data_IF_303186709136
#
_entry.id   IF_303186709136
#
_cell.length_a   1.000
_cell.length_b   1.000
_cell.length_c   1.000
_cell.angle_alpha   90.00
_cell.angle_beta   90.00
_cell.angle_gamma   90.00
#
_symmetry.space_group_name_H-M   'P 1'
#
loop_
_entity.id
_entity.type
_entity.pdbx_description
1 polymer ?
#
# COMPACT_ATOMS: atom_id res chain seq x y z
N UNK A 1 -54.83 47.12 10.80
CA UNK A 1 -54.50 45.81 10.08
C UNK A 1 -54.93 45.60 8.68
N UNK A 2 -53.85 45.54 8.09
CA UNK A 2 -53.44 45.32 6.47
C UNK A 2 -52.48 44.14 6.34
N UNK A 3 -53.35 43.26 6.43
CA UNK A 3 -52.97 41.53 6.18
C UNK A 3 -52.22 41.19 4.72
N UNK A 4 -52.68 42.45 3.51
CA UNK A 4 -51.86 41.86 2.07
C UNK A 4 -50.62 42.46 2.14
N UNK A 5 -49.89 43.18 3.06
CA UNK A 5 -48.70 44.13 3.15
C UNK A 5 -47.45 42.58 2.98
N UNK A 6 -47.70 41.50 4.10
CA UNK A 6 -46.88 40.42 4.22
C UNK A 6 -46.77 39.34 2.96
N UNK A 7 -47.59 39.40 2.03
CA UNK A 7 -47.46 38.02 1.41
C UNK A 7 -46.80 38.58 -0.08
N UNK A 8 -46.83 39.72 -0.18
CA UNK A 8 -46.41 39.93 -1.12
C UNK A 8 -44.57 40.17 -1.15
N UNK A 9 -44.05 40.17 -0.17
CA UNK A 9 -42.70 39.76 0.88
C UNK A 9 -41.79 38.40 0.61
N UNK A 10 -42.67 37.85 0.46
CA UNK A 10 -42.35 36.49 0.93
C UNK A 10 -42.16 35.91 -0.81
N UNK A 11 -42.99 36.10 -1.88
CA UNK A 11 -42.95 35.66 -2.91
C UNK A 11 -41.77 36.31 -4.09
N UNK A 12 -41.29 37.16 -3.36
CA UNK A 12 -40.45 37.91 -4.27
C UNK A 12 -38.83 37.61 -4.10
N UNK A 13 -38.87 36.93 -3.06
CA UNK A 13 -37.44 36.47 -2.56
C UNK A 13 -37.22 34.89 -3.01
N UNK A 14 -38.07 34.33 -3.54
CA UNK A 14 -38.36 32.74 -3.77
C UNK A 14 -37.44 32.26 -5.50
N UNK A 15 -37.77 33.38 -5.91
CA UNK A 15 -37.08 33.36 -7.80
C UNK A 15 -35.95 33.93 -8.30
N UNK A 16 -34.79 34.35 -7.33
CA UNK A 16 -33.66 34.96 -7.63
C UNK A 16 -32.67 34.12 -7.30
N UNK A 17 -32.42 33.19 -6.78
CA UNK A 17 -31.24 31.95 -7.22
C UNK A 17 -31.34 31.26 -8.16
N UNK A 18 -31.35 32.08 -9.38
CA UNK A 18 -30.79 31.48 -10.60
C UNK A 18 -29.05 31.06 -10.23
N UNK A 19 -28.93 29.60 -10.03
CA UNK A 19 -26.96 29.61 -9.69
C UNK A 19 -27.00 30.11 -11.21
N UNK A 20 -25.77 30.37 -11.29
CA UNK A 20 -25.67 30.66 -12.81
C UNK A 20 -24.95 29.46 -13.17
N UNK A 21 -25.29 28.57 -13.96
CA UNK A 21 -24.59 27.42 -14.08
C UNK A 21 -23.45 27.78 -14.86
N UNK A 22 -22.19 27.54 -14.44
CA UNK A 22 -20.73 27.90 -15.46
C UNK A 22 -20.63 26.97 -16.41
N UNK A 23 -21.06 27.29 -17.21
CA UNK A 23 -20.85 26.35 -18.56
C UNK A 23 -18.99 26.17 -19.25
N UNK A 24 -19.05 25.03 -19.00
CA UNK A 24 -17.41 24.39 -19.25
C UNK A 24 -17.64 23.68 -20.46
N UNK A 25 -16.88 24.45 -21.56
CA UNK A 25 -16.58 23.33 -22.73
C UNK A 25 -15.40 22.61 -22.72
N UNK A 26 -15.39 21.37 -22.83
CA UNK A 26 -14.17 20.64 -23.12
C UNK A 26 -13.82 20.15 -24.18
N UNK A 27 -13.06 20.37 -25.04
CA UNK A 27 -12.43 20.31 -26.61
C UNK A 27 -11.76 19.03 -26.11
N UNK A 28 -12.41 17.55 -26.66
CA UNK A 28 -11.54 16.26 -26.61
C UNK A 28 -10.68 16.59 -28.15
N UNK A 29 -9.55 16.56 -28.38
CA UNK A 29 -8.97 15.94 -29.36
C UNK A 29 -8.98 14.94 -29.94
N UNK A 30 -9.50 14.96 -31.30
CA UNK A 30 -9.48 13.34 -31.95
C UNK A 30 -8.32 13.47 -32.11
N UNK A 31 -7.73 11.67 -32.36
CA UNK A 31 -6.42 11.61 -32.85
C UNK A 31 -6.22 10.55 -32.12
N UNK A 32 -4.73 10.12 -32.03
CA UNK A 32 -4.16 9.33 -31.63
C UNK A 32 -3.60 9.34 -30.22
N UNK A 33 -4.03 8.37 -29.58
CA UNK A 33 -3.56 8.08 -28.05
C UNK A 33 -2.32 8.74 -27.59
N UNK A 34 -2.05 9.71 -26.52
CA UNK A 34 -1.19 10.25 -26.25
C UNK A 34 -0.41 9.35 -25.37
N UNK A 35 -0.45 8.10 -24.93
CA UNK A 35 -0.19 7.07 -24.07
C UNK A 35 -0.97 6.17 -23.59
N UNK A 36 -0.57 4.81 -24.36
CA UNK A 36 -0.97 3.84 -23.76
C UNK A 36 -1.07 3.34 -22.14
N UNK A 37 -1.69 2.97 -21.40
CA UNK A 37 -1.41 2.31 -19.85
C UNK A 37 -1.74 0.80 -20.44
N UNK A 38 -1.06 0.54 -19.19
CA UNK A 38 -0.72 -0.86 -18.79
C UNK A 38 -2.05 -1.25 -18.07
N UNK A 39 -2.85 -2.45 -18.57
CA UNK A 39 -3.94 -2.71 -17.79
C UNK A 39 -4.00 -2.41 -16.90
N UNK A 40 -2.54 -2.92 -15.40
CA UNK A 40 -2.67 -3.00 -14.52
C UNK A 40 -1.90 -1.25 -13.47
N UNK A 41 -2.83 -0.23 -14.71
CA UNK A 41 -2.17 0.89 -14.00
C UNK A 41 -2.69 1.50 -12.95
N UNK A 42 -3.79 1.26 -12.34
CA UNK A 42 -3.88 1.11 -10.90
C UNK A 42 -4.21 0.35 -9.94
N UNK A 43 -2.84 0.66 -9.59
CA UNK A 43 -2.01 -0.42 -8.35
C UNK A 43 -2.18 0.06 -7.36
N UNK A 44 -1.94 -1.34 -6.09
CA UNK A 44 -1.90 -0.91 -4.95
C UNK A 44 -0.64 -0.90 -3.78
N UNK A 45 -0.36 0.05 -3.18
CA UNK A 45 0.36 0.34 -2.21
C UNK A 45 -0.17 -0.41 -1.09
N UNK A 46 0.90 -1.34 -0.14
CA UNK A 46 1.06 -2.09 1.31
C UNK A 46 1.72 -1.43 2.12
N UNK A 47 2.19 -1.01 3.41
CA UNK A 47 2.94 -0.54 4.29
C UNK A 47 3.76 -1.72 5.11
N UNK A 48 4.81 -1.59 4.93
CA UNK A 48 5.62 -2.84 5.30
C UNK A 48 5.79 -2.50 6.93
N UNK A 49 5.17 -1.66 7.68
CA UNK A 49 4.56 -1.30 9.15
C UNK A 49 4.11 -2.70 9.18
N UNK A 50 3.20 -3.35 8.57
CA UNK A 50 2.37 -4.28 9.01
C UNK A 50 3.13 -5.53 9.26
N UNK A 51 4.01 -5.63 9.00
CA UNK A 51 5.20 -6.44 9.81
C UNK A 51 5.39 -6.69 10.96
N UNK A 52 5.74 -5.22 11.63
CA UNK A 52 5.85 -5.13 12.90
C UNK A 52 4.99 -4.96 13.68
N UNK A 53 3.40 -4.95 13.22
CA UNK A 53 2.61 -4.91 13.72
C UNK A 53 1.66 -6.57 13.67
N UNK A 54 2.19 -8.02 13.17
CA UNK A 54 1.87 -9.18 12.70
C UNK A 54 0.35 -8.47 11.92
N UNK A 55 0.65 -8.27 10.72
CA UNK A 55 -0.84 -8.30 10.12
C UNK A 55 -2.09 -7.64 10.82
N UNK A 56 -1.95 -7.19 11.81
CA UNK A 56 -3.23 -6.49 12.81
C UNK A 56 -3.60 -5.61 11.75
N UNK A 57 -5.01 -5.39 12.10
CA UNK A 57 -6.30 -5.10 11.52
C UNK A 57 -6.60 -5.39 10.13
N UNK A 58 -5.51 -6.31 9.35
CA UNK A 58 -5.91 -6.71 7.96
C UNK A 58 -7.39 -8.15 8.35
N UNK A 59 -8.34 -8.06 7.96
CA UNK A 59 -9.35 -9.10 7.78
C UNK A 59 -8.67 -9.18 6.22
N UNK A 60 -7.80 -10.40 6.21
CA UNK A 60 -8.03 -11.17 5.18
C UNK A 60 -9.22 -11.97 3.44
N UNK A 61 -9.97 -11.98 4.42
CA UNK A 61 -11.36 -12.29 3.61
C UNK A 61 -11.88 -11.31 3.02
N UNK A 62 -12.26 -10.45 3.46
CA UNK A 62 -12.28 -8.96 2.98
C UNK A 62 -11.07 -8.21 2.25
N UNK A 63 -10.16 -8.58 2.28
CA UNK A 63 -9.03 -7.84 1.33
C UNK A 63 -9.21 -8.74 0.45
N UNK A 64 -9.33 -10.07 0.19
CA UNK A 64 -9.36 -10.63 -1.32
C UNK A 64 -10.70 -10.45 -1.86
N UNK A 65 -11.84 -10.45 -1.27
CA UNK A 65 -13.08 -10.27 -1.98
C UNK A 65 -12.85 -8.44 -2.63
N UNK A 66 -12.32 -7.82 -2.23
CA UNK A 66 -12.04 -6.02 -2.48
C UNK A 66 -10.26 -5.94 -3.66
N UNK A 67 -9.66 -7.39 -2.88
CA UNK A 67 -8.90 -7.23 -4.11
C UNK A 67 -8.62 -7.62 -5.49
N UNK A 68 -10.09 -8.50 -5.45
CA UNK A 68 -10.03 -9.91 -6.94
C UNK A 68 -11.32 -8.27 -7.22
N UNK A 69 -12.37 -7.20 -7.21
CA UNK A 69 -12.61 -6.44 -7.41
C UNK A 69 -11.96 -5.08 -8.51
N UNK A 70 -10.30 -5.23 -7.80
CA UNK A 70 -9.65 -4.53 -8.61
C UNK A 70 -8.36 -5.46 -9.44
N UNK A 71 -8.92 -6.49 -10.17
CA UNK A 71 -8.27 -6.67 -11.00
C UNK A 71 -8.19 -6.29 -12.31
N UNK A 72 -7.27 -6.22 -13.26
CA UNK A 72 -6.21 -6.27 -13.01
C UNK A 72 -5.13 -5.14 -12.25
N UNK A 73 -4.29 -5.62 -11.18
CA UNK A 73 -3.74 -4.73 -10.37
C UNK A 73 -1.98 -5.40 -10.18
N UNK A 74 -0.99 -4.84 -9.51
CA UNK A 74 -0.13 -5.33 -8.76
C UNK A 74 -0.08 -4.61 -7.42
N UNK A 75 0.82 -5.56 -6.39
CA UNK A 75 0.48 -5.04 -4.81
C UNK A 75 2.07 -4.53 -4.68
N UNK A 76 2.39 -3.26 -4.31
CA UNK A 76 3.91 -3.32 -3.78
C UNK A 76 3.60 -3.35 -2.67
N UNK A 77 4.51 -3.67 -2.09
CA UNK A 77 5.23 -3.83 -0.74
C UNK A 77 6.52 -3.40 -0.46
N UNK A 78 6.16 -2.20 0.62
CA UNK A 78 6.80 -1.28 0.60
C UNK A 78 7.05 -0.06 2.04
N UNK A 79 7.71 0.74 1.94
CA UNK A 79 7.17 1.96 2.36
C UNK A 79 8.25 2.19 3.50
N UNK A 80 8.19 3.36 4.32
CA UNK A 80 9.55 3.85 5.45
C UNK A 80 9.91 2.70 6.28
N UNK A 81 9.68 1.65 6.30
CA UNK A 81 10.02 0.60 7.25
C UNK A 81 10.30 -0.42 6.62
N UNK A 82 10.67 -0.26 4.87
CA UNK A 82 11.08 -1.23 4.26
C UNK A 82 12.64 -1.74 4.46
N UNK A 83 13.32 -0.18 4.72
CA UNK A 83 14.78 0.02 5.25
C UNK A 83 15.06 -0.79 6.54
N UNK A 84 13.96 -1.13 7.30
CA UNK A 84 14.76 -1.65 8.92
C UNK A 84 14.18 -2.94 8.80
N UNK A 85 13.28 -3.65 7.38
CA UNK A 85 12.88 -5.03 7.62
C UNK A 85 14.12 -6.06 6.57
N UNK A 86 14.50 -6.90 8.48
CA UNK A 86 15.29 -7.99 7.38
C UNK A 86 14.85 -9.42 7.36
N UNK A 87 14.71 -10.06 5.86
CA UNK A 87 13.84 -11.38 5.93
C UNK A 87 14.55 -12.23 7.12
N UNK A 88 13.54 -13.25 7.18
CA UNK A 88 13.66 -14.35 8.31
C UNK A 88 14.10 -13.87 9.59
N UNK A 89 15.55 -14.19 10.46
CA UNK A 89 15.08 -14.50 11.71
C UNK A 89 15.81 -13.51 12.65
N UNK A 90 15.59 -13.14 13.45
CA UNK A 90 16.30 -13.16 14.86
C UNK A 90 16.64 -14.53 15.07
N UNK A 91 15.42 -15.43 15.32
CA UNK A 91 15.44 -16.76 15.24
C UNK A 91 13.92 -16.97 14.55
N UNK A 92 13.71 -16.56 13.75
CA UNK A 92 12.20 -16.28 12.09
C UNK A 92 11.17 -15.84 13.22
N UNK A 93 11.46 -15.13 14.32
CA UNK A 93 10.22 -13.76 14.48
C UNK A 93 9.47 -13.72 15.66
N UNK A 94 10.16 -13.55 16.81
CA UNK A 94 9.96 -13.57 17.87
C UNK A 94 8.95 -12.30 18.90
N UNK A 95 7.97 -12.70 20.06
CA UNK A 95 7.45 -13.64 20.33
C UNK A 95 6.29 -14.53 19.98
N UNK A 96 6.69 -16.11 20.20
CA UNK A 96 5.30 -16.88 20.25
C UNK A 96 4.12 -15.99 21.21
N UNK A 97 2.88 -15.43 20.98
CA UNK A 97 2.17 -14.74 21.90
C UNK A 97 1.83 -15.46 23.30
N UNK A 98 2.48 -15.15 24.24
CA UNK A 98 1.64 -15.78 25.04
C UNK A 98 0.41 -15.31 25.89
N UNK A 99 -0.73 -14.69 24.65
CA UNK A 99 -1.51 -14.62 25.38
C UNK A 99 -2.24 -13.84 23.44
N UNK A 100 -3.82 -14.28 23.07
CA UNK A 100 -4.39 -13.90 22.17
C UNK A 100 -4.02 -11.94 22.22
N UNK A 101 -4.19 -11.22 22.94
CA UNK A 101 -4.09 -9.69 23.56
C UNK A 101 -2.90 -9.23 23.26
N UNK A 102 -1.86 -9.83 23.05
CA UNK A 102 -0.35 -9.52 22.23
C UNK A 102 -0.24 -9.63 20.52
N UNK A 103 -0.84 -9.99 20.03
CA UNK A 103 -0.81 -10.56 18.73
C UNK A 103 -0.97 -9.11 18.07
N UNK A 104 -1.40 -8.20 18.32
CA UNK A 104 -1.47 -6.43 18.09
C UNK A 104 -0.37 -5.25 18.34
N UNK A 105 0.20 -5.51 19.49
CA UNK A 105 1.37 -4.69 20.42
C UNK A 105 2.16 -4.42 19.09
N UNK A 106 2.43 -3.60 19.06
CA UNK A 106 3.50 -2.84 18.18
C UNK A 106 4.91 -3.84 18.74
N UNK A 107 5.64 -3.80 17.88
CA UNK A 107 7.20 -4.05 18.40
C UNK A 107 7.82 -2.99 19.06
N UNK A 108 8.92 -2.45 19.68
CA UNK A 108 8.92 -1.42 20.21
C UNK A 108 9.52 -1.04 19.04
N UNK A 109 9.55 0.84 18.96
CA UNK A 109 9.92 1.48 17.35
C UNK A 109 11.68 0.96 17.96
N UNK A 110 12.12 0.35 16.86
CA UNK A 110 13.57 -0.32 16.08
C UNK A 110 13.97 -0.25 15.54
N UNK A 111 15.30 -0.07 15.40
CA UNK A 111 15.95 0.24 14.01
C UNK A 111 15.58 -0.88 13.34
N UNK A 112 15.91 -2.18 13.83
CA UNK A 112 15.68 -3.52 13.42
C UNK A 112 14.12 -4.36 13.22
N UNK A 113 13.19 -4.68 12.44
CA UNK A 113 12.75 -5.90 12.82
C UNK A 113 13.03 -7.12 11.59
N UNK A 114 12.19 -7.83 11.94
CA UNK A 114 12.42 -9.70 10.84
C UNK A 114 10.99 -9.59 10.38
N UNK A 115 11.18 -10.22 8.91
CA UNK A 115 9.93 -10.76 8.46
C UNK A 115 10.31 -12.64 8.53
N UNK A 116 9.31 -12.44 9.03
CA UNK A 116 9.38 -13.95 8.81
C UNK A 116 9.01 -15.06 7.44
N UNK A 117 9.29 -16.23 7.18
CA UNK A 117 9.38 -16.87 5.94
C UNK A 117 7.22 -16.94 6.28
N UNK A 118 7.09 -17.37 7.20
CA UNK A 118 5.44 -17.59 7.36
C UNK A 118 5.03 -15.93 6.93
N UNK A 119 5.15 -14.79 7.28
CA UNK A 119 4.82 -13.51 7.13
C UNK A 119 4.68 -13.27 5.16
N UNK A 120 6.25 -14.02 4.99
CA UNK A 120 6.53 -13.98 3.70
C UNK A 120 5.34 -14.06 2.66
N UNK A 121 5.25 -15.84 2.92
CA UNK A 121 4.21 -16.39 1.81
C UNK A 121 2.72 -16.29 2.32
N UNK A 122 2.47 -15.48 3.30
CA UNK A 122 0.99 -14.81 3.52
C UNK A 122 1.06 -13.59 2.46
N UNK A 123 1.83 -13.09 2.63
CA UNK A 123 1.98 -11.59 1.57
C UNK A 123 1.94 -12.21 -0.28
N UNK A 124 2.90 -13.38 -0.54
CA UNK A 124 3.12 -13.93 -1.42
C UNK A 124 1.12 -14.44 -1.66
N UNK A 125 0.74 -15.24 -1.01
CA UNK A 125 -0.23 -16.10 -1.11
C UNK A 125 -1.66 -14.75 -1.21
N UNK A 126 -1.40 -13.94 -0.54
CA UNK A 126 -2.53 -13.03 -0.65
C UNK A 126 -2.53 -12.62 -2.23
N UNK A 127 -1.33 -11.35 -2.45
CA UNK A 127 -1.37 -10.82 -3.94
C UNK A 127 -1.69 -12.11 -5.05
N UNK A 128 -0.96 -13.23 -5.18
CA UNK A 128 -1.56 -14.73 -6.00
C UNK A 128 -3.19 -15.02 -5.95
N UNK A 129 -3.25 -15.12 -4.79
CA UNK A 129 -5.41 -15.47 -4.57
C UNK A 129 -5.97 -14.12 -5.29
N UNK A 130 -5.33 -13.35 -4.97
CA UNK A 130 -6.23 -11.64 -5.79
C UNK A 130 -6.25 -11.93 -7.48
N UNK A 131 -5.06 -12.81 -7.79
CA UNK A 131 -4.44 -12.46 -9.09
C UNK A 131 -3.34 -11.37 -9.49
N UNK A 132 -2.97 -10.77 -8.59
CA UNK A 132 -1.77 -9.27 -8.45
C UNK A 132 -0.70 -10.06 -8.44
N UNK A 133 0.08 -9.64 -9.21
CA UNK A 133 1.88 -9.87 -9.39
C UNK A 133 2.55 -8.50 -8.07
N UNK A 134 3.07 -9.21 -7.30
CA UNK A 134 4.06 -8.63 -6.25
C UNK A 134 5.45 -7.64 -6.50
N UNK A 135 5.38 -6.72 -6.27
CA UNK A 135 6.23 -5.51 -6.05
C UNK A 135 6.81 -5.51 -4.48
N UNK A 136 8.07 -6.22 -4.15
CA UNK A 136 8.77 -6.34 -3.03
C UNK A 136 9.92 -5.49 -2.54
N UNK A 137 9.69 -4.34 -1.59
CA UNK A 137 10.97 -3.46 -1.34
C UNK A 137 12.05 -4.34 -0.51
N UNK A 138 13.06 -4.42 -1.27
CA UNK A 138 14.54 -4.73 -0.68
C UNK A 138 15.24 -3.76 0.35
N UNK A 139 15.21 -4.31 1.71
CA UNK A 139 15.81 -3.44 2.83
C UNK A 139 17.24 -2.97 2.26
N UNK A 140 17.96 -1.48 1.78
CA UNK A 140 18.79 -0.77 1.20
C UNK A 140 20.07 -0.38 2.36
N UNK A 141 19.72 -0.35 3.33
CA UNK A 141 20.67 0.41 4.56
C UNK A 141 21.16 -1.07 5.25
N UNK A 142 20.94 -1.99 4.37
CA UNK A 142 21.75 -3.18 5.08
C UNK A 142 23.23 -3.20 4.74
N UNK A 143 24.43 -2.38 5.52
CA UNK A 143 26.05 -1.88 4.96
C UNK A 143 26.69 -2.73 5.62
N UNK A 144 27.65 -3.14 4.85
CA UNK A 144 29.22 -3.28 5.10
C UNK A 144 29.54 -2.46 5.94
N UNK A 145 30.72 -2.84 6.75
CA UNK A 145 32.17 -1.85 7.12
C UNK A 145 32.16 -0.79 6.51
N UNK A 146 32.52 -1.11 4.77
CA UNK A 146 33.22 -0.44 4.03
C UNK A 146 32.06 0.76 3.47
N UNK A 147 30.60 0.25 4.14
CA UNK A 147 29.27 1.55 3.18
C UNK A 147 29.05 0.46 2.43
N UNK A 148 29.48 -0.09 1.69
CA UNK A 148 28.76 -0.61 0.50
C UNK A 148 27.34 -1.39 1.05
N UNK A 149 26.16 -1.45 -0.11
CA UNK A 149 25.14 -2.40 0.17
C UNK A 149 25.74 -4.07 0.58
N UNK A 150 25.15 -4.65 1.56
CA UNK A 150 25.58 -5.75 1.97
C UNK A 150 24.30 -7.04 1.22
N UNK A 151 24.45 -7.81 0.18
CA UNK A 151 23.29 -8.04 -0.34
C UNK A 151 22.75 -9.65 0.49
N UNK A 152 23.57 -9.91 1.32
CA UNK A 152 23.80 -11.11 2.46
C UNK A 152 22.01 -11.95 2.56
N UNK A 153 21.32 -10.49 2.97
CA UNK A 153 19.82 -10.63 3.37
C UNK A 153 18.57 -10.99 2.02
N UNK A 154 19.17 -10.05 1.15
CA UNK A 154 18.36 -9.59 -0.02
C UNK A 154 18.67 -11.21 -1.05
N UNK A 155 19.70 -12.27 -1.08
CA UNK A 155 20.08 -13.28 -1.60
C UNK A 155 18.84 -14.52 -0.71
N UNK A 156 19.36 -13.93 0.27
CA UNK A 156 18.51 -15.03 1.27
C UNK A 156 16.75 -15.04 1.15
N UNK A 157 16.83 -13.95 0.86
CA UNK A 157 14.94 -13.78 0.29
C UNK A 157 14.83 -14.09 -0.82
N UNK A 158 15.43 -14.08 -2.46
CA UNK A 158 15.34 -13.91 -3.70
C UNK A 158 15.73 -15.46 -3.77
N UNK A 159 16.68 -15.87 -2.79
CA UNK A 159 16.89 -17.77 -3.01
C UNK A 159 15.34 -18.03 -2.49
N UNK A 160 14.74 -17.77 -0.95
CA UNK A 160 13.39 -18.13 -0.82
C UNK A 160 12.70 -17.87 -1.70
N UNK A 161 12.24 -17.26 -2.59
CA UNK A 161 10.87 -16.65 -2.99
C UNK A 161 11.62 -17.38 -4.66
N UNK A 162 12.57 -17.89 -4.75
CA UNK A 162 13.05 -18.86 -6.10
C UNK A 162 12.63 -20.50 -5.70
N UNK A 163 13.06 -20.96 -4.78
CA UNK A 163 12.57 -22.08 -4.21
C UNK A 163 11.06 -22.26 -3.62
N UNK A 164 10.20 -21.55 -3.30
CA UNK A 164 9.27 -21.08 -3.20
C UNK A 164 7.84 -20.86 -4.67
N UNK A 165 8.85 -20.61 -5.89
CA UNK A 165 8.25 -20.57 -7.21
C UNK A 165 7.75 -19.36 -6.97
N UNK A 166 7.73 -18.18 -6.00
CA UNK A 166 7.18 -16.81 -6.75
C UNK A 166 7.29 -16.36 -7.31
N UNK A 167 5.97 -15.48 -8.36
CA UNK A 167 6.29 -14.95 -9.24
C UNK A 167 5.95 -13.34 -9.00
N UNK A 168 7.18 -13.14 -8.63
CA UNK A 168 6.93 -11.19 -7.66
C UNK A 168 8.53 -10.19 -8.53
N UNK A 169 8.29 -9.28 -8.42
CA UNK A 169 9.18 -8.08 -8.93
C UNK A 169 10.07 -7.48 -7.86
N UNK A 170 10.91 -6.47 -7.22
CA UNK A 170 11.32 -6.10 -6.86
C UNK A 170 12.24 -4.76 -6.76
N UNK A 171 11.98 -4.10 -5.64
CA UNK A 171 12.40 -2.89 -5.63
C UNK A 171 13.80 -2.56 -4.68
N UNK A 172 14.81 -1.76 -4.50
CA UNK A 172 15.40 -1.40 -3.69
C UNK A 172 15.32 -0.07 -2.95
N UNK A 173 15.16 -0.57 -1.70
CA UNK A 173 14.73 0.83 -1.08
C UNK A 173 13.98 1.86 -1.19
N UNK A 174 12.99 2.37 0.34
CA UNK A 174 11.72 3.38 0.08
C UNK A 174 12.72 4.93 0.11
N UNK A 175 12.55 5.40 -0.66
CA UNK A 175 12.45 7.09 -0.31
C UNK A 175 14.47 7.27 -0.31
N UNK A 176 14.68 8.41 -1.27
CA UNK A 176 15.55 8.96 -0.55
C UNK A 176 16.06 9.98 0.16
N UNK A 177 15.87 9.53 1.60
CA UNK A 177 16.86 10.44 2.36
C UNK A 177 17.68 11.05 1.87
N UNK A 178 18.25 12.42 1.20
CA UNK A 178 19.09 13.10 0.75
C UNK A 178 19.98 12.99 1.92
N UNK A 179 21.06 12.83 2.77
CA UNK A 179 21.67 13.62 4.03
C UNK A 179 21.33 15.00 3.74
N UNK A 180 20.43 15.47 4.85
CA UNK A 180 21.01 17.02 4.68
C UNK A 180 22.62 17.40 5.23
#
# INVERSE_FOLDING_TARGET
>A
MNRLALLGFCLACLCAVSAAVEQVTVSLPGGRPFRLLRDDYASIGMDSILIRRNWCGIDWIRAIELGRQLQPAQLRFGGNDADRMWFGSAADGSPKASSPDQSCLPTPNTEKFYMSREKFDRLNWFASSVGWRLIFDLNVLIRSPDGRYNTSNAEMLLNYASQMNYSMDFELGNGTVEPE
#
